data_IF_528347641231
#
_entry.id   IF_528347641231
#
_cell.length_a   1.000
_cell.length_b   1.000
_cell.length_c   1.000
_cell.angle_alpha   90.00
_cell.angle_beta   90.00
_cell.angle_gamma   90.00
#
_symmetry.space_group_name_H-M   'P 1'
#
loop_
_entity.id
_entity.type
_entity.pdbx_description
1 polymer ?
#
# COMPACT_ATOMS: atom_id res chain seq x y z
N UNK A 1 -26.38 -21.70 -24.65
CA UNK A 1 -25.11 -20.57 -23.77
C UNK A 1 -23.77 -20.83 -24.42
N UNK A 2 -23.60 -19.97 -25.32
CA UNK A 2 -22.33 -20.15 -25.81
C UNK A 2 -21.20 -19.68 -24.77
N UNK A 3 -20.53 -19.84 -24.21
CA UNK A 3 -19.10 -19.36 -23.03
C UNK A 3 -18.21 -19.02 -24.17
N UNK A 4 -18.61 -17.30 -23.96
CA UNK A 4 -18.00 -16.60 -24.76
C UNK A 4 -16.13 -16.66 -24.42
N UNK A 5 -15.80 -17.15 -25.22
CA UNK A 5 -13.87 -17.20 -24.79
C UNK A 5 -13.51 -15.72 -24.67
N UNK A 6 -13.67 -15.21 -23.69
CA UNK A 6 -12.13 -14.34 -23.23
C UNK A 6 -10.76 -14.78 -23.13
N UNK A 7 -10.39 -15.75 -23.42
CA UNK A 7 -9.47 -16.33 -23.48
C UNK A 7 -7.82 -15.98 -24.08
N UNK A 8 -8.25 -15.54 -25.24
CA UNK A 8 -7.31 -14.76 -25.90
C UNK A 8 -6.53 -13.58 -25.92
N UNK A 9 -6.93 -12.52 -25.03
CA UNK A 9 -6.40 -11.51 -24.58
C UNK A 9 -5.18 -11.56 -23.55
N UNK A 10 -5.16 -12.62 -22.73
CA UNK A 10 -4.35 -12.97 -21.77
C UNK A 10 -3.11 -13.27 -21.93
N UNK A 11 -2.45 -13.59 -23.16
CA UNK A 11 -0.76 -13.93 -23.20
C UNK A 11 -0.12 -13.52 -22.97
N UNK A 12 -0.37 -11.52 -22.98
CA UNK A 12 0.76 -10.64 -22.29
C UNK A 12 0.80 -9.84 -21.54
N UNK A 13 -0.01 -9.98 -20.49
CA UNK A 13 0.14 -9.38 -19.53
C UNK A 13 1.23 -8.96 -18.71
N UNK A 14 1.08 -7.75 -18.00
CA UNK A 14 2.81 -7.07 -17.55
C UNK A 14 3.08 -8.30 -16.13
N UNK A 15 3.48 -9.34 -15.85
CA UNK A 15 3.89 -9.48 -14.56
C UNK A 15 4.05 -8.46 -13.85
N UNK A 16 4.71 -7.05 -14.25
CA UNK A 16 5.20 -5.88 -13.31
C UNK A 16 4.66 -4.52 -14.40
N UNK A 17 4.02 -4.04 -13.63
CA UNK A 17 3.31 -2.71 -14.11
C UNK A 17 4.08 -1.22 -13.70
N UNK A 18 4.57 -0.15 -14.27
CA UNK A 18 5.15 0.59 -14.16
C UNK A 18 4.04 1.86 -14.42
N UNK A 19 4.24 3.15 -13.21
CA UNK A 19 3.80 4.13 -13.62
C UNK A 19 4.36 4.84 -13.34
N UNK A 20 4.74 6.31 -14.63
CA UNK A 20 5.18 7.31 -14.36
C UNK A 20 4.97 8.70 -14.22
N UNK A 21 5.46 9.34 -12.95
CA UNK A 21 4.49 10.82 -12.65
C UNK A 21 5.28 11.70 -12.02
N UNK A 22 4.70 12.86 -11.48
CA UNK A 22 5.11 14.17 -10.88
C UNK A 22 4.45 14.24 -9.57
N UNK A 23 5.18 14.89 -8.68
CA UNK A 23 4.87 15.10 -7.33
C UNK A 23 3.95 16.67 -7.55
N UNK A 24 3.14 16.43 -7.01
CA UNK A 24 1.83 17.71 -7.55
C UNK A 24 1.91 18.91 -6.59
N UNK A 25 1.64 19.81 -6.25
CA UNK A 25 1.79 20.42 -5.05
C UNK A 25 0.74 20.12 -3.90
N UNK A 26 -0.62 20.01 -4.22
CA UNK A 26 -1.40 19.93 -3.29
C UNK A 26 -1.21 18.09 -2.92
N UNK A 27 -0.10 17.15 -3.24
CA UNK A 27 0.03 15.92 -2.27
C UNK A 27 1.45 16.18 -1.58
N UNK A 28 1.75 17.89 -1.49
CA UNK A 28 2.99 18.12 -0.14
C UNK A 28 2.37 18.44 1.16
N UNK A 29 2.63 17.98 2.23
CA UNK A 29 2.67 18.80 3.81
C UNK A 29 3.45 19.84 4.01
N UNK A 30 2.88 20.19 4.86
CA UNK A 30 3.76 21.38 6.10
C UNK A 30 5.07 21.33 5.59
N UNK A 31 6.19 20.33 5.91
CA UNK A 31 7.31 20.18 5.55
C UNK A 31 7.89 19.90 4.38
N UNK A 32 7.56 20.30 3.65
CA UNK A 32 7.79 19.73 2.09
C UNK A 32 7.70 18.74 1.54
N UNK A 33 7.74 17.87 2.29
CA UNK A 33 7.22 16.05 2.31
C UNK A 33 5.81 15.88 1.52
N UNK A 34 6.26 14.85 0.76
CA UNK A 34 5.10 14.08 -0.06
C UNK A 34 4.34 13.34 1.54
N UNK A 35 2.60 13.89 1.82
CA UNK A 35 2.19 13.41 2.68
C UNK A 35 1.50 11.76 2.73
N UNK A 36 2.10 11.20 4.02
CA UNK A 36 1.94 9.12 3.65
C UNK A 36 0.31 9.16 3.15
N UNK A 37 -0.69 9.99 3.22
CA UNK A 37 -1.60 10.08 2.41
C UNK A 37 -1.88 9.89 1.01
N UNK A 38 -0.73 11.00 0.74
CA UNK A 38 -0.73 10.84 -0.79
C UNK A 38 -0.13 9.76 -1.35
N UNK A 39 1.26 9.28 -0.65
CA UNK A 39 1.98 7.69 -0.83
C UNK A 39 0.75 6.60 -0.75
N UNK A 40 0.22 6.54 0.45
CA UNK A 40 -0.86 5.60 0.12
C UNK A 40 -1.73 5.60 -1.36
N UNK A 41 -2.56 6.70 -1.71
CA UNK A 41 -3.18 6.72 -2.91
C UNK A 41 -2.27 6.26 -3.96
N UNK A 42 -1.15 6.94 -4.53
CA UNK A 42 -0.26 6.64 -5.67
C UNK A 42 -0.06 4.97 -5.75
N UNK A 43 0.11 4.71 -4.68
CA UNK A 43 0.11 2.86 -4.48
C UNK A 43 -0.77 2.37 -4.87
N UNK A 44 -1.64 2.53 -4.31
CA UNK A 44 -3.67 2.18 -4.91
C UNK A 44 -3.75 2.47 -5.70
N UNK A 45 -3.60 3.66 -6.44
CA UNK A 45 -3.73 4.24 -7.75
C UNK A 45 -3.59 3.09 -8.65
N UNK A 46 -1.50 2.95 -8.59
CA UNK A 46 -1.15 1.85 -9.18
C UNK A 46 -1.32 0.81 -9.46
N UNK A 47 -1.55 0.06 -7.92
CA UNK A 47 -2.15 -1.32 -7.68
C UNK A 47 -3.82 -1.59 -8.64
N UNK A 48 -4.68 -0.29 -8.51
CA UNK A 48 -5.82 -0.37 -9.33
C UNK A 48 -5.44 -0.51 -10.75
N UNK A 49 -4.89 0.36 -11.24
CA UNK A 49 -4.83 0.32 -13.04
C UNK A 49 -3.99 -1.21 -13.79
N UNK A 50 -3.32 -1.39 -12.81
CA UNK A 50 -2.65 -2.71 -12.79
C UNK A 50 -3.63 -3.97 -13.16
N UNK A 51 -4.37 -4.15 -11.51
CA UNK A 51 -5.18 -4.79 -11.56
C UNK A 51 -6.87 -4.50 -12.70
N UNK A 52 -7.16 -3.61 -13.18
CA UNK A 52 -7.62 -3.26 -14.41
C UNK A 52 -7.51 -3.78 -15.90
N UNK A 53 -6.44 -3.77 -16.16
CA UNK A 53 -5.62 -4.06 -17.49
C UNK A 53 -5.11 -5.81 -17.00
N UNK A 54 -5.58 -6.41 -16.10
CA UNK A 54 -5.75 -7.56 -15.71
C UNK A 54 -7.04 -8.31 -15.72
N UNK A 55 -8.15 -7.14 -15.78
CA UNK A 55 -9.09 -7.81 -15.81
C UNK A 55 -10.36 -8.61 -14.65
N UNK A 56 -9.67 -7.74 -13.51
CA UNK A 56 -9.75 -8.21 -12.07
C UNK A 56 -10.01 -7.38 -11.34
N UNK A 57 -9.83 -5.68 -11.87
CA UNK A 57 -10.02 -4.21 -11.00
C UNK A 57 -11.32 -4.41 -9.67
N UNK A 58 -11.66 -3.52 -9.08
CA UNK A 58 -12.62 -3.49 -8.50
C UNK A 58 -14.25 -3.39 -9.33
N UNK A 59 -14.15 -2.42 -10.71
CA UNK A 59 -15.00 -2.11 -11.13
C UNK A 59 -15.52 -3.27 -12.09
N UNK A 60 -14.66 -4.73 -12.54
CA UNK A 60 -14.87 -5.86 -13.01
C UNK A 60 -15.22 -7.17 -11.61
N UNK A 61 -14.70 -7.11 -10.48
CA UNK A 61 -15.22 -8.01 -9.70
C UNK A 61 -16.67 -7.24 -8.87
N UNK A 62 -16.69 -6.06 -9.20
CA UNK A 62 -18.60 -5.86 -8.27
C UNK A 62 -19.59 -6.20 -9.50
N UNK A 63 -19.46 -6.26 -10.77
CA UNK A 63 -20.05 -6.99 -11.36
C UNK A 63 -20.68 -9.34 -11.14
N UNK A 64 -20.06 -9.32 -10.40
CA UNK A 64 -19.75 -10.87 -9.75
C UNK A 64 -20.03 -10.59 -8.38
N UNK A 65 -20.58 -9.70 -7.55
CA UNK A 65 -20.39 -9.08 -6.29
C UNK A 65 -19.45 -10.08 -5.48
N UNK A 66 -18.36 -9.50 -6.02
CA UNK A 66 -16.88 -9.49 -5.49
C UNK A 66 -16.51 -8.13 -4.95
N UNK A 67 -15.44 -8.09 -4.30
CA UNK A 67 -14.57 -6.95 -3.80
C UNK A 67 -13.40 -6.90 -3.19
N UNK A 68 -12.12 -6.40 -3.54
CA UNK A 68 -11.10 -6.70 -2.75
C UNK A 68 -11.27 -5.50 -1.84
N UNK A 69 -10.32 -6.53 -0.66
CA UNK A 69 -10.74 -5.58 0.75
C UNK A 69 -9.14 -5.37 0.74
N UNK A 70 -8.48 -4.52 1.62
CA UNK A 70 -7.00 -4.28 2.12
C UNK A 70 -6.80 -4.92 3.62
N UNK A 71 -5.85 -5.82 3.61
CA UNK A 71 -5.96 -6.08 5.03
C UNK A 71 -4.87 -5.54 5.47
N UNK A 72 -3.82 -5.38 5.16
CA UNK A 72 -2.64 -5.32 5.45
C UNK A 72 -1.49 -4.13 4.58
N UNK A 73 -1.20 -3.52 5.38
CA UNK A 73 0.06 -2.18 4.83
C UNK A 73 1.32 -2.37 5.73
N UNK A 74 2.26 -2.60 4.53
CA UNK A 74 3.46 -2.04 5.16
C UNK A 74 3.90 -1.05 4.52
N UNK A 75 5.09 0.15 5.07
CA UNK A 75 5.25 1.12 4.06
C UNK A 75 6.87 1.65 4.70
N UNK A 76 7.91 1.24 4.17
CA UNK A 76 9.28 1.62 4.48
C UNK A 76 9.68 3.22 3.72
N UNK A 77 9.89 4.46 4.12
CA UNK A 77 10.49 5.39 3.24
C UNK A 77 11.64 5.75 3.85
N UNK A 78 12.69 5.43 2.52
CA UNK A 78 14.03 5.70 2.65
C UNK A 78 14.35 7.55 2.56
N UNK A 79 13.57 8.18 1.99
CA UNK A 79 13.60 9.25 1.52
C UNK A 79 12.30 10.15 1.06
N UNK A 80 11.78 11.05 1.65
CA UNK A 80 11.04 11.64 1.07
C UNK A 80 10.86 12.26 -0.03
N UNK A 81 9.56 11.73 -0.93
CA UNK A 81 9.13 12.30 -2.11
C UNK A 81 9.31 14.17 -2.19
N UNK A 82 9.68 14.83 -2.97
CA UNK A 82 9.50 16.46 -2.86
C UNK A 82 8.54 17.07 -4.07
N UNK A 83 8.16 18.01 -3.82
CA UNK A 83 7.38 19.14 -4.77
C UNK A 83 8.07 18.94 -6.06
N UNK A 84 7.61 18.74 -7.18
CA UNK A 84 7.85 18.43 -8.48
C UNK A 84 9.03 17.32 -8.81
N UNK A 85 9.51 16.44 -7.66
CA UNK A 85 10.17 15.69 -7.98
C UNK A 85 9.49 14.38 -9.06
N UNK A 86 10.11 13.89 -9.91
CA UNK A 86 9.04 12.95 -10.87
C UNK A 86 9.95 12.08 -10.44
N UNK A 87 8.73 10.59 -10.26
CA UNK A 87 8.67 9.49 -10.14
C UNK A 87 8.37 8.13 -10.81
N UNK A 88 8.98 6.76 -10.48
CA UNK A 88 8.49 5.86 -11.23
C UNK A 88 7.86 4.98 -10.09
N UNK A 89 6.29 4.42 -10.34
CA UNK A 89 5.58 3.67 -9.23
C UNK A 89 5.62 2.62 -9.82
N UNK A 90 6.41 1.07 -9.57
CA UNK A 90 6.04 -0.26 -9.84
C UNK A 90 5.13 -0.87 -8.75
N UNK A 91 4.63 -1.62 -9.40
CA UNK A 91 3.38 -2.57 -8.77
C UNK A 91 4.00 -4.45 -9.31
N UNK A 92 4.42 -5.26 -8.74
CA UNK A 92 4.21 -6.86 -8.85
C UNK A 92 2.84 -7.44 -7.97
N UNK A 93 2.92 -8.26 -8.31
CA UNK A 93 1.90 -9.09 -7.77
C UNK A 93 1.76 -10.83 -7.00
N UNK A 94 1.84 -11.45 -6.13
CA UNK A 94 1.86 -12.94 -6.43
C UNK A 94 1.07 -13.34 -5.00
N UNK A 95 0.27 -14.72 -5.15
CA UNK A 95 -0.63 -15.18 -4.39
C UNK A 95 0.03 -16.06 -3.59
N UNK A 96 -0.59 -15.83 -1.80
CA UNK A 96 -0.65 -16.56 -0.54
C UNK A 96 -1.48 -17.35 -0.45
N UNK A 97 -1.35 -18.60 -0.31
CA UNK A 97 -2.42 -19.98 0.55
C UNK A 97 -3.71 -19.77 -0.23
N UNK A 98 -3.18 -19.02 -2.04
CA UNK A 98 -5.07 -18.89 -2.83
C UNK A 98 -5.78 -18.23 -1.89
N UNK A 99 -5.43 -17.40 -1.45
CA UNK A 99 -6.45 -16.59 -0.31
C UNK A 99 -6.05 -14.98 -0.47
N UNK A 100 -4.87 -14.88 -0.11
CA UNK A 100 -4.15 -13.29 -0.07
C UNK A 100 -4.02 -13.21 -1.66
N UNK A 101 -3.79 -11.62 -2.10
CA UNK A 101 -3.03 -11.71 -2.62
C UNK A 101 -2.24 -10.27 -2.20
N UNK A 102 -1.38 -10.68 -2.37
CA UNK A 102 0.03 -9.94 -2.02
C UNK A 102 0.92 -9.16 -2.99
N UNK A 103 0.86 -7.44 -2.85
CA UNK A 103 1.35 -6.81 -3.60
C UNK A 103 2.84 -5.78 -3.38
N UNK A 104 4.01 -6.24 -4.05
CA UNK A 104 5.07 -5.20 -3.45
C UNK A 104 4.89 -4.50 -4.37
N UNK A 105 5.23 -2.92 -3.90
CA UNK A 105 5.26 -1.87 -4.79
C UNK A 105 6.46 -0.63 -4.13
N UNK A 106 7.14 -0.21 -5.58
CA UNK A 106 8.45 0.84 -5.03
C UNK A 106 8.11 2.14 -5.34
N UNK A 107 8.58 3.10 -5.09
CA UNK A 107 8.39 4.71 -6.03
C UNK A 107 9.76 4.62 -5.99
N UNK A 108 10.84 4.95 -6.87
CA UNK A 108 12.18 5.28 -7.53
C UNK A 108 11.92 6.96 -8.21
N UNK A 109 12.57 7.59 -7.59
CA UNK A 109 13.00 8.59 -8.34
C UNK A 109 13.45 8.35 -9.94
N UNK A 110 12.86 9.09 -10.45
CA UNK A 110 12.70 9.10 -11.91
C UNK A 110 14.17 10.11 -12.49
N UNK A 111 15.42 8.95 -12.91
CA UNK A 111 16.54 10.11 -13.03
C UNK A 111 16.91 10.40 -14.86
N UNK A 112 15.87 10.33 -15.51
CA UNK A 112 15.39 10.55 -17.06
C UNK A 112 15.85 12.08 -17.12
N UNK A 113 16.42 12.97 -17.02
CA UNK A 113 16.99 14.31 -17.22
C UNK A 113 17.45 14.73 -18.72
N UNK A 114 16.53 13.93 -19.49
CA UNK A 114 16.95 14.49 -20.94
C UNK A 114 15.60 15.15 -21.25
N UNK A 115 16.01 16.62 -20.94
CA UNK A 115 14.90 17.73 -21.48
C UNK A 115 15.00 17.84 -23.17
N UNK A 116 15.28 16.61 -23.81
CA UNK A 116 14.94 16.52 -25.20
C UNK A 116 13.97 15.19 -25.76
N UNK A 117 13.55 14.40 -25.59
CA UNK A 117 12.41 13.65 -26.84
C UNK A 117 11.23 13.98 -26.68
N UNK A 118 10.50 14.26 -27.15
CA UNK A 118 8.99 14.35 -28.52
C UNK A 118 8.32 13.21 -27.99
N UNK A 119 7.11 13.15 -27.40
CA UNK A 119 5.98 12.61 -27.15
C UNK A 119 6.26 11.18 -27.93
N UNK A 120 6.43 10.02 -27.68
CA UNK A 120 6.42 9.22 -28.76
C UNK A 120 6.98 7.91 -27.76
N UNK A 121 5.96 7.41 -27.23
CA UNK A 121 6.28 5.61 -26.52
C UNK A 121 5.46 5.62 -25.61
N UNK A 122 4.65 5.00 -25.29
CA UNK A 122 3.93 4.24 -24.28
C UNK A 122 4.68 2.77 -25.03
N UNK A 123 5.37 2.55 -25.27
CA UNK A 123 5.85 1.02 -24.83
C UNK A 123 5.79 0.05 -24.14
N UNK A 124 4.49 -0.77 -24.17
CA UNK A 124 4.55 -1.64 -23.17
C UNK A 124 5.39 -3.15 -23.88
N UNK A 125 6.24 -3.50 -23.09
CA UNK A 125 7.50 -4.15 -22.96
C UNK A 125 7.23 -5.44 -22.93
N UNK A 126 6.72 -6.21 -23.97
CA UNK A 126 6.09 -7.72 -24.30
C UNK A 126 7.19 -8.84 -24.70
N UNK A 127 8.29 -8.65 -24.30
CA UNK A 127 9.62 -9.79 -24.29
C UNK A 127 10.38 -9.88 -22.95
N UNK A 128 10.56 -11.47 -23.08
CA UNK A 128 11.01 -11.83 -21.91
C UNK A 128 12.39 -11.61 -21.66
N UNK A 129 13.23 -11.30 -22.81
CA UNK A 129 14.32 -10.75 -22.04
C UNK A 129 14.49 -8.84 -21.94
N UNK A 130 13.34 -8.25 -21.89
CA UNK A 130 13.36 -6.77 -21.81
C UNK A 130 12.95 -7.06 -19.58
N UNK A 131 12.00 -8.31 -19.47
CA UNK A 131 12.05 -8.36 -17.97
C UNK A 131 12.45 -9.06 -17.15
N UNK A 132 14.21 -9.47 -17.43
CA UNK A 132 15.41 -9.44 -16.76
C UNK A 132 15.86 -8.34 -16.57
N UNK A 133 15.55 -7.26 -17.50
CA UNK A 133 15.99 -5.60 -17.61
C UNK A 133 15.43 -4.94 -16.38
N UNK A 134 14.25 -5.16 -16.67
CA UNK A 134 13.50 -4.51 -15.79
C UNK A 134 13.63 -4.47 -14.46
N UNK A 135 13.94 -5.48 -13.85
CA UNK A 135 14.81 -6.15 -12.55
C UNK A 135 15.87 -5.46 -11.79
N UNK A 136 16.51 -4.69 -12.92
CA UNK A 136 17.46 -3.41 -12.70
C UNK A 136 17.53 -2.44 -12.84
N UNK A 137 16.51 -1.80 -11.85
CA UNK A 137 16.33 -0.26 -11.78
C UNK A 137 17.22 0.26 -11.03
N UNK A 138 17.91 1.12 -11.70
CA UNK A 138 19.18 1.60 -10.90
C UNK A 138 18.99 2.69 -10.28
N UNK A 139 17.63 3.05 -10.50
CA UNK A 139 16.88 4.50 -9.82
C UNK A 139 17.10 4.22 -7.97
N UNK A 140 17.52 5.23 -7.57
CA UNK A 140 17.26 5.45 -6.11
C UNK A 140 16.05 5.18 -5.48
N UNK A 141 15.47 3.86 -5.19
CA UNK A 141 14.74 3.17 -4.02
C UNK A 141 14.19 4.65 -3.26
N UNK A 142 13.01 5.42 -3.26
CA UNK A 142 12.71 6.06 -2.07
C UNK A 142 11.47 5.66 -1.09
N UNK A 143 10.80 4.72 -1.94
CA UNK A 143 9.70 3.96 -0.67
C UNK A 143 9.24 3.03 -1.30
N UNK A 144 9.33 1.71 -0.27
CA UNK A 144 8.87 0.24 -0.56
C UNK A 144 7.85 0.28 -0.06
N UNK A 145 6.63 -0.73 -0.39
CA UNK A 145 5.59 -1.03 0.25
C UNK A 145 5.49 -1.74 0.17
N UNK A 146 4.14 -3.27 0.86
CA UNK A 146 3.43 -4.34 0.86
C UNK A 146 2.08 -4.28 0.91
N UNK A 147 1.56 -4.62 0.40
CA UNK A 147 -0.18 -4.71 0.54
C UNK A 147 -0.93 -6.17 0.40
N UNK A 148 -1.37 -6.77 1.61
CA UNK A 148 -1.94 -7.36 1.33
C UNK A 148 -3.49 -7.12 0.87
N UNK A 149 -4.14 -8.23 0.16
CA UNK A 149 -5.47 -7.90 -0.90
C UNK A 149 -6.16 -8.99 -0.18
N UNK A 150 -7.58 -9.26 -0.14
CA UNK A 150 -8.76 -10.56 -0.11
C UNK A 150 -9.55 -9.89 -0.92
N UNK A 151 -9.95 -11.03 -1.43
CA UNK A 151 -11.31 -11.35 -2.26
C UNK A 151 -12.38 -11.63 -1.35
N UNK A 152 -13.36 -10.73 -1.41
CA UNK A 152 -14.66 -11.40 -0.55
C UNK A 152 -15.77 -11.35 -1.68
N UNK A 153 -16.48 -12.11 -1.02
CA UNK A 153 -18.04 -11.77 -1.56
C UNK A 153 -19.03 -10.73 -0.60
N UNK A 154 -19.61 -10.01 -1.74
CA UNK A 154 -19.93 -8.66 -0.76
C UNK A 154 -21.72 -9.27 -0.56
N UNK A 155 -22.01 -10.20 -0.82
CA UNK A 155 -23.38 -10.69 0.18
C UNK A 155 -23.24 -11.14 1.30
N UNK A 156 -22.02 -11.89 1.60
CA UNK A 156 -22.00 -12.87 2.72
C UNK A 156 -20.60 -12.29 3.30
N UNK A 157 -19.47 -11.60 3.30
CA UNK A 157 -18.13 -10.64 3.71
C UNK A 157 -17.24 -11.74 4.27
N UNK A 158 -17.55 -13.00 3.32
CA UNK A 158 -16.68 -13.77 3.47
C UNK A 158 -15.80 -13.95 2.35
N UNK A 159 -14.28 -14.26 2.58
CA UNK A 159 -13.41 -14.59 1.75
C UNK A 159 -13.39 -16.04 0.59
N UNK A 160 -12.75 -15.22 -0.87
CA UNK A 160 -13.15 -16.02 -1.61
C UNK A 160 -11.77 -16.74 -1.89
N UNK A 161 -11.69 -17.78 -2.21
CA UNK A 161 -10.16 -18.53 -2.70
C UNK A 161 -10.44 -17.53 -4.51
N UNK A 162 -9.10 -17.05 -4.81
CA UNK A 162 -7.98 -16.62 -5.56
C UNK A 162 -8.48 -17.62 -7.38
N UNK A 163 -8.17 -19.01 -7.08
CA UNK A 163 -8.58 -19.44 -7.80
C UNK A 163 -9.62 -20.03 -8.57
N UNK A 164 -10.98 -19.15 -7.83
CA UNK A 164 -12.11 -19.37 -8.23
C UNK A 164 -12.47 -18.64 -9.09
N UNK A 165 -11.58 -17.25 -9.58
CA UNK A 165 -11.79 -15.96 -9.92
C UNK A 165 -10.65 -16.03 -11.10
N UNK A 166 -9.57 -16.27 -10.86
CA UNK A 166 -8.54 -15.93 -11.47
C UNK A 166 -7.81 -17.46 -11.97
N UNK A 167 -7.30 -17.71 -13.33
CA UNK A 167 -7.25 -18.78 -13.72
C UNK A 167 -5.58 -19.03 -13.56
N UNK A 168 -5.37 -20.70 -13.57
CA UNK A 168 -4.21 -21.03 -12.88
C UNK A 168 -2.53 -20.01 -13.47
N UNK A 169 -2.84 -19.72 -15.20
CA UNK A 169 -1.81 -19.40 -15.35
C UNK A 169 -1.37 -17.71 -14.92
N UNK A 170 -2.35 -16.85 -14.31
CA UNK A 170 -2.37 -15.72 -13.71
C UNK A 170 -1.44 -16.36 -12.09
N UNK A 171 -1.91 -17.12 -11.67
CA UNK A 171 -1.36 -17.74 -10.15
C UNK A 171 0.00 -17.94 -10.46
N UNK A 172 0.00 -18.98 -11.25
CA UNK A 172 1.53 -19.34 -11.26
C UNK A 172 2.42 -18.89 -12.14
N UNK A 173 2.03 -17.77 -13.25
CA UNK A 173 3.32 -16.50 -13.33
C UNK A 173 3.80 -16.41 -12.25
N UNK A 174 3.86 -16.20 -11.17
CA UNK A 174 4.08 -15.32 -10.04
C UNK A 174 5.04 -15.90 -8.91
N UNK A 175 5.23 -17.26 -9.60
CA UNK A 175 6.07 -17.80 -8.39
C UNK A 175 7.43 -17.86 -8.44
N UNK A 176 7.94 -17.24 -9.64
CA UNK A 176 9.36 -16.89 -9.64
C UNK A 176 9.66 -15.66 -8.98
N UNK A 177 8.61 -14.43 -9.03
CA UNK A 177 8.79 -13.28 -8.65
C UNK A 177 8.85 -13.53 -7.35
N UNK A 178 7.83 -14.21 -6.25
CA UNK A 178 7.48 -14.61 -5.01
C UNK A 178 9.18 -15.20 -4.31
N UNK A 179 9.74 -16.16 -4.79
CA UNK A 179 10.91 -16.32 -4.72
C UNK A 179 11.79 -15.55 -4.81
N UNK A 180 11.73 -14.89 -5.93
CA UNK A 180 13.03 -13.84 -5.95
C UNK A 180 13.04 -12.59 -4.70
N UNK A 181 11.51 -12.16 -4.61
CA UNK A 181 10.93 -11.29 -3.29
C UNK A 181 11.61 -11.44 -1.97
N UNK A 182 11.30 -12.96 -1.65
CA UNK A 182 11.99 -13.36 -0.55
C UNK A 182 13.20 -14.01 -0.69
N UNK A 183 14.30 -13.93 -1.46
CA UNK A 183 15.35 -14.22 -1.74
C UNK A 183 15.97 -12.59 -1.19
N UNK A 184 15.48 -11.31 -2.27
CA UNK A 184 15.98 -10.37 -1.97
C UNK A 184 15.49 -9.67 -0.50
N UNK A 185 14.64 -10.50 0.28
CA UNK A 185 14.35 -9.79 1.69
C UNK A 185 14.44 -10.35 2.65
N UNK A 186 15.72 -11.83 2.45
CA UNK A 186 15.77 -13.18 3.48
C UNK A 186 16.15 -12.75 4.53
N UNK A 187 17.43 -11.26 4.79
CA UNK A 187 17.38 -10.58 5.89
C UNK A 187 16.57 -10.01 6.97
N UNK A 188 14.99 -9.98 6.67
CA UNK A 188 14.64 -9.21 7.47
C UNK A 188 13.16 -10.54 7.54
N UNK A 189 13.49 -12.04 7.49
CA UNK A 189 12.64 -13.27 7.50
C UNK A 189 13.34 -14.14 8.33
N UNK A 190 12.96 -13.90 10.09
CA UNK A 190 13.87 -15.02 10.69
C UNK A 190 12.96 -16.28 11.26
N UNK A 191 13.59 -17.12 10.58
CA UNK A 191 12.93 -18.79 10.80
C UNK A 191 11.91 -18.86 10.07
N UNK A 192 11.14 -18.65 8.93
CA UNK A 192 10.63 -19.80 8.15
C UNK A 192 11.24 -20.62 7.27
N UNK A 193 10.60 -22.16 7.04
CA UNK A 193 11.16 -23.02 6.05
C UNK A 193 10.17 -22.79 4.78
N UNK A 194 11.03 -22.23 3.75
CA UNK A 194 10.01 -22.05 2.27
C UNK A 194 8.74 -22.26 1.88
N UNK A 195 8.33 -23.73 2.61
CA UNK A 195 7.39 -24.21 2.11
C UNK A 195 5.91 -23.98 3.27
N UNK A 196 6.08 -23.23 3.85
CA UNK A 196 5.13 -23.04 4.83
C UNK A 196 4.92 -21.52 5.38
N UNK A 197 4.94 -20.61 4.34
CA UNK A 197 5.18 -19.10 4.60
C UNK A 197 3.42 -18.76 4.99
N UNK A 198 3.50 -18.16 5.81
CA UNK A 198 1.80 -17.30 6.66
C UNK A 198 2.34 -15.70 6.14
N UNK A 199 1.05 -15.10 6.32
CA UNK A 199 1.34 -13.92 6.19
C UNK A 199 2.83 -13.27 6.90
N UNK A 200 2.70 -13.67 8.22
CA UNK A 200 3.68 -13.20 9.25
C UNK A 200 5.13 -13.13 8.74
N UNK A 201 5.42 -14.02 7.56
CA UNK A 201 6.32 -13.76 6.80
C UNK A 201 6.67 -12.31 5.83
N UNK A 202 5.55 -11.72 5.70
CA UNK A 202 5.90 -10.72 4.85
C UNK A 202 5.37 -9.20 5.84
N UNK A 203 4.62 -9.55 6.75
CA UNK A 203 4.11 -8.14 7.92
C UNK A 203 4.51 -8.57 8.82
N UNK A 204 5.36 -7.07 9.46
CA UNK A 204 5.37 -7.65 11.12
C UNK A 204 4.47 -7.70 11.91
N UNK A 205 4.31 -8.36 13.40
CA UNK A 205 3.43 -7.79 14.23
C UNK A 205 2.97 -6.36 14.45
N UNK A 206 2.09 -6.27 14.73
CA UNK A 206 1.31 -4.65 14.84
C UNK A 206 0.70 -4.53 16.56
N UNK A 207 1.57 -4.07 17.33
CA UNK A 207 1.77 -3.74 18.65
C UNK A 207 0.33 -3.11 18.75
N UNK A 208 -0.75 -3.60 20.03
CA UNK A 208 -1.53 -2.71 20.23
C UNK A 208 -1.61 -1.97 21.88
N UNK A 209 -1.45 -0.59 21.44
CA UNK A 209 -1.54 0.33 22.68
C UNK A 209 -2.33 -0.13 24.19
N UNK A 210 -1.63 0.17 24.63
CA UNK A 210 -1.14 -0.35 26.25
C UNK A 210 -1.53 0.85 27.23
N UNK A 211 -1.11 1.87 26.53
CA UNK A 211 -1.82 3.46 27.66
C UNK A 211 -1.89 4.28 26.35
N UNK A 212 -2.87 5.31 26.70
CA UNK A 212 -3.72 5.46 25.75
C UNK A 212 -3.20 7.20 26.65
N UNK A 213 -2.21 7.67 25.50
CA UNK A 213 -1.16 9.46 25.95
C UNK A 213 -2.12 10.57 25.28
N UNK A 214 -2.84 10.04 23.75
CA UNK A 214 -3.55 10.97 23.22
C UNK A 214 -5.11 10.45 22.57
N UNK A 215 -5.49 11.27 22.58
CA UNK A 215 -6.65 10.78 21.47
C UNK A 215 -7.62 11.66 21.12
N UNK A 216 -8.10 11.39 19.95
CA UNK A 216 -9.04 12.91 18.76
C UNK A 216 -10.14 11.83 18.19
N UNK A 217 -11.10 12.46 18.44
CA UNK A 217 -12.61 12.00 17.62
C UNK A 217 -12.74 12.73 16.75
N UNK A 218 -12.86 11.77 15.20
CA UNK A 218 -13.70 12.12 14.00
C UNK A 218 -14.46 11.92 13.87
N UNK A 219 -15.36 12.51 12.97
CA UNK A 219 -16.74 12.29 12.22
C UNK A 219 -16.84 11.91 10.79
N UNK A 220 -16.73 10.39 10.09
CA UNK A 220 -16.62 10.17 9.08
C UNK A 220 -17.64 11.29 7.83
N UNK A 221 -16.99 11.45 6.89
CA UNK A 221 -17.19 12.42 5.96
C UNK A 221 -18.12 12.21 4.43
N UNK A 222 -18.37 12.45 3.87
CA UNK A 222 -18.60 12.13 2.31
C UNK A 222 -17.36 12.11 1.95
N UNK A 223 -16.17 12.86 2.02
CA UNK A 223 -14.92 12.58 1.03
C UNK A 223 -14.22 11.50 1.59
N UNK A 224 -14.30 10.75 3.04
CA UNK A 224 -13.76 10.17 3.26
C UNK A 224 -13.94 8.52 2.74
N UNK A 225 -14.76 8.38 2.25
CA UNK A 225 -15.82 7.00 1.41
C UNK A 225 -14.99 6.78 0.05
N UNK A 226 -14.78 5.77 -0.20
CA UNK A 226 -14.31 5.40 -1.42
C UNK A 226 -15.68 4.83 -1.91
N UNK A 227 -15.05 3.98 -3.06
CA UNK A 227 -16.52 3.69 -4.19
C UNK A 227 -17.53 2.58 -3.72
N UNK A 228 -16.85 1.48 -2.70
CA UNK A 228 -17.74 0.93 -2.13
C UNK A 228 -18.51 1.48 -1.46
N UNK A 229 -18.45 2.81 -0.52
CA UNK A 229 -18.92 3.56 0.65
C UNK A 229 -18.51 3.42 1.74
N UNK A 230 -17.49 2.76 1.92
CA UNK A 230 -16.50 2.83 3.18
C UNK A 230 -15.70 3.51 3.27
N UNK A 231 -15.28 4.20 4.61
CA UNK A 231 -13.83 4.91 4.55
C UNK A 231 -12.79 4.32 3.76
N UNK A 232 -12.19 4.93 3.06
CA UNK A 232 -11.09 5.12 2.49
C UNK A 232 -9.80 4.19 3.28
N UNK A 233 -9.04 3.18 3.10
CA UNK A 233 -7.87 2.46 4.17
C UNK A 233 -6.84 3.96 4.39
N UNK A 234 -6.44 4.85 3.67
CA UNK A 234 -5.72 5.80 3.31
C UNK A 234 -5.86 7.04 4.86
N UNK A 235 -7.52 7.03 4.93
CA UNK A 235 -8.03 8.31 6.20
C UNK A 235 -8.10 7.70 7.34
N UNK A 236 -7.70 6.00 7.73
CA UNK A 236 -7.61 5.34 8.85
C UNK A 236 -5.98 5.71 9.22
N UNK A 237 -4.82 5.99 8.62
CA UNK A 237 -3.52 6.25 8.58
C UNK A 237 -4.00 8.08 8.68
N UNK A 238 -4.05 8.72 8.20
CA UNK A 238 -4.43 9.66 8.51
C UNK A 238 -4.81 10.25 9.79
N UNK A 239 -6.22 9.74 10.42
CA UNK A 239 -6.40 9.73 11.40
C UNK A 239 -5.23 9.37 12.59
N UNK A 240 -4.59 8.17 12.77
CA UNK A 240 -3.76 7.91 13.34
C UNK A 240 -2.66 9.24 13.34
N UNK A 241 -1.54 9.37 12.33
CA UNK A 241 -1.24 10.82 12.17
C UNK A 241 -1.49 12.06 12.69
N UNK A 242 -2.68 12.61 12.38
CA UNK A 242 -3.69 13.41 12.87
C UNK A 242 -3.27 13.31 14.47
N UNK A 243 -3.51 12.24 15.34
CA UNK A 243 -3.65 12.42 16.66
C UNK A 243 -2.40 12.08 17.40
N UNK A 244 -1.11 12.35 16.73
CA UNK A 244 0.24 12.34 17.38
C UNK A 244 0.81 14.00 17.88
N UNK A 245 0.84 14.58 18.72
CA UNK A 245 1.20 15.67 19.53
C UNK A 245 2.31 16.61 18.48
N UNK A 246 1.81 17.88 18.04
CA UNK A 246 2.36 19.01 16.65
C UNK A 246 3.79 18.70 17.17
N UNK A 247 4.47 18.17 18.28
CA UNK A 247 6.01 18.06 18.18
C UNK A 247 6.61 17.06 17.91
N UNK A 248 5.58 15.52 17.54
CA UNK A 248 6.31 14.49 16.50
C UNK A 248 5.82 14.70 15.30
N UNK A 249 5.15 15.39 14.96
CA UNK A 249 4.56 16.33 13.60
C UNK A 249 5.51 16.75 13.00
N UNK A 250 5.91 17.90 13.87
CA UNK A 250 6.57 18.72 13.17
C UNK A 250 8.42 18.80 13.18
N UNK A 251 8.81 17.83 14.38
CA UNK A 251 10.38 17.56 14.38
C UNK A 251 10.69 16.30 13.90
N UNK A 252 9.43 15.58 13.31
CA UNK A 252 9.78 14.14 13.08
C UNK A 252 9.17 14.01 11.38
N UNK A 253 9.68 12.87 11.01
CA UNK A 253 8.96 12.28 9.19
C UNK A 253 8.66 10.50 9.96
N UNK A 254 7.51 10.34 9.71
CA UNK A 254 7.50 9.17 9.44
C UNK A 254 8.27 8.15 8.49
N UNK A 255 9.21 7.11 8.85
CA UNK A 255 9.81 6.37 8.22
C UNK A 255 9.41 5.03 8.00
N UNK A 256 8.88 4.29 8.76
CA UNK A 256 7.80 3.01 8.70
C UNK A 256 6.36 3.08 9.07
N UNK A 257 5.65 2.14 8.34
CA UNK A 257 4.15 2.59 8.67
C UNK A 257 4.03 0.97 8.20
N UNK A 258 3.12 0.43 9.96
CA UNK A 258 2.49 -0.94 9.61
C UNK A 258 1.24 -0.84 10.01
N UNK A 259 -0.10 -0.94 9.38
CA UNK A 259 -1.32 -1.06 9.52
C UNK A 259 -1.95 -2.69 9.51
N UNK A 260 -2.84 -2.61 10.11
CA UNK A 260 -4.12 -3.97 9.77
C UNK A 260 -5.39 -3.08 9.74
N UNK A 261 -6.33 -3.76 9.30
CA UNK A 261 -7.74 -2.91 9.18
C UNK A 261 -8.61 -4.36 9.42
N UNK A 262 -9.30 -3.96 10.36
CA UNK A 262 -10.02 -5.12 11.02
C UNK A 262 -11.52 -4.93 10.79
N UNK A 263 -12.05 -3.84 10.33
CA UNK A 263 -13.61 -3.57 9.88
C UNK A 263 -13.70 -2.09 9.06
N UNK A 264 -14.79 -2.07 8.68
CA UNK A 264 -14.99 -1.48 7.39
C UNK A 264 -15.50 -0.37 8.59
N UNK A 265 -15.96 1.04 8.26
CA UNK A 265 -16.79 2.52 8.63
C UNK A 265 -17.60 2.63 7.66
N UNK A 266 -18.63 3.56 7.91
CA UNK A 266 -19.61 3.99 7.37
C UNK A 266 -19.45 5.29 7.66
N UNK A 267 -20.49 6.58 6.62
CA UNK A 267 -20.64 7.96 6.92
C UNK A 267 -21.59 8.05 8.12
N UNK A 268 -21.32 9.02 9.05
CA UNK A 268 -21.42 9.26 9.54
C UNK A 268 -21.23 8.62 11.49
N UNK A 269 -20.63 7.80 11.12
CA UNK A 269 -19.76 6.91 12.38
C UNK A 269 -18.94 7.87 13.35
N UNK A 270 -18.66 8.19 14.53
CA UNK A 270 -17.79 8.57 15.23
C UNK A 270 -17.07 7.63 15.71
N UNK A 271 -15.28 8.18 14.77
CA UNK A 271 -14.01 7.35 15.08
C UNK A 271 -13.29 7.81 16.30
N UNK A 272 -12.89 7.07 17.28
CA UNK A 272 -11.70 7.94 18.55
C UNK A 272 -10.46 7.02 17.70
N UNK A 273 -9.80 7.84 17.59
CA UNK A 273 -7.68 7.26 17.21
C UNK A 273 -7.29 7.34 18.87
N UNK A 274 -6.78 6.51 18.82
CA UNK A 274 -5.94 6.12 20.26
C UNK A 274 -4.54 6.39 19.94
N UNK A 275 -3.56 7.06 20.63
CA UNK A 275 -2.33 7.27 20.13
C UNK A 275 -1.53 6.98 21.44
N UNK A 276 -0.27 5.67 21.69
CA UNK A 276 0.17 5.84 22.33
C UNK A 276 1.67 5.84 22.07
N UNK A 277 2.72 6.82 22.63
CA UNK A 277 4.07 6.85 22.10
C UNK A 277 4.84 6.04 23.31
N UNK A 278 5.86 5.90 22.40
CA UNK A 278 7.00 4.96 22.60
C UNK A 278 8.34 5.63 22.71
N UNK A 279 9.78 5.76 23.39
CA UNK A 279 10.68 5.80 22.36
C UNK A 279 11.62 4.21 23.60
N UNK A 280 12.46 3.52 22.01
CA UNK A 280 13.07 2.51 22.75
C UNK A 280 14.30 2.61 22.01
N UNK A 281 15.57 2.44 22.54
CA UNK A 281 16.75 2.44 21.91
C UNK A 281 16.97 3.93 21.08
N UNK A 282 16.60 4.68 21.78
CA UNK A 282 16.77 6.22 21.04
C UNK A 282 15.65 6.57 19.25
N UNK A 283 14.89 5.26 19.26
CA UNK A 283 13.80 5.73 18.06
C UNK A 283 12.53 5.45 18.69
N UNK A 284 12.10 6.27 18.09
CA UNK A 284 10.28 7.54 18.66
C UNK A 284 9.39 6.53 17.72
N UNK A 285 8.60 5.56 18.54
CA UNK A 285 7.70 5.04 17.83
C UNK A 285 6.03 5.67 18.39
N UNK A 286 5.03 5.19 17.60
CA UNK A 286 3.76 5.65 18.17
C UNK A 286 3.13 4.22 17.65
N UNK A 287 2.47 3.82 18.52
CA UNK A 287 0.94 2.53 18.56
C UNK A 287 -0.46 3.07 18.36
N UNK A 288 -0.94 3.17 17.61
CA UNK A 288 -2.51 3.38 17.19
C UNK A 288 -3.55 2.40 16.78
N UNK A 289 -4.14 2.87 17.86
CA UNK A 289 -5.80 2.21 17.71
C UNK A 289 -6.87 3.45 17.03
N UNK A 290 -7.59 2.44 16.38
CA UNK A 290 -8.85 3.18 15.90
C UNK A 290 -9.78 2.53 15.55
N UNK A 291 -10.96 3.01 16.59
CA UNK A 291 -11.76 2.57 17.38
C UNK A 291 -13.50 3.26 16.84
N UNK A 292 -14.46 2.62 16.72
CA UNK A 292 -15.60 2.97 16.51
C UNK A 292 -16.29 3.10 17.86
N UNK A 293 -17.11 4.58 18.04
CA UNK A 293 -17.09 4.86 19.11
C UNK A 293 -18.58 3.88 19.79
N UNK A 294 -19.69 3.54 18.66
CA UNK A 294 -20.68 2.77 19.06
C UNK A 294 -20.92 1.80 19.52
N UNK A 295 -19.81 0.93 19.30
CA UNK A 295 -19.53 -0.68 19.35
C UNK A 295 -18.13 -0.87 20.09
N UNK A 296 -17.61 0.29 20.47
CA UNK A 296 -16.08 -0.07 20.61
C UNK A 296 -15.05 -1.30 19.62
N UNK A 297 -15.59 -1.14 18.68
CA UNK A 297 -14.70 -2.49 17.56
C UNK A 297 -13.58 -1.40 17.11
N UNK A 298 -12.72 -2.25 17.34
CA UNK A 298 -11.32 -1.58 16.64
C UNK A 298 -11.75 -2.09 14.73
N UNK A 299 -11.34 -0.69 14.27
CA UNK A 299 -11.28 -0.57 12.84
C UNK A 299 -10.24 -1.01 12.16
N UNK A 300 -8.81 -0.61 12.93
CA UNK A 300 -7.57 -0.39 12.46
C UNK A 300 -6.83 -0.18 13.42
N UNK A 301 -5.50 -0.88 13.16
CA UNK A 301 -4.35 -0.53 14.33
C UNK A 301 -3.08 0.15 13.29
N UNK A 302 -2.34 0.72 13.78
CA UNK A 302 -1.16 1.42 13.07
C UNK A 302 0.10 1.14 14.36
N UNK A 303 1.36 0.98 13.98
CA UNK A 303 2.29 1.48 14.16
C UNK A 303 3.11 2.26 13.18
N UNK A 304 3.83 3.14 13.67
CA UNK A 304 4.43 4.19 13.12
C UNK A 304 5.73 4.65 13.58
N UNK A 305 7.22 4.70 13.15
CA UNK A 305 8.38 4.68 13.62
C UNK A 305 8.47 5.69 12.93
N UNK A 306 9.34 6.78 13.84
CA UNK A 306 9.66 8.27 13.27
C UNK A 306 11.50 8.64 13.11
N UNK A 307 11.15 9.22 12.33
CA UNK A 307 13.11 10.01 12.47
C UNK A 307 13.34 11.24 12.47
N UNK A 308 13.91 12.05 13.41
CA UNK A 308 14.05 13.15 13.48
C UNK A 308 14.45 14.01 12.16
N UNK A 309 14.16 14.61 11.55
CA UNK A 309 14.12 15.74 10.81
C UNK A 309 15.55 16.56 11.36
N UNK A 310 16.59 16.49 9.51
CA UNK A 310 17.37 17.17 10.24
C UNK A 310 17.39 18.91 10.71
N UNK A 311 17.77 19.61 11.90
CA UNK A 311 17.72 20.50 12.07
C UNK A 311 17.73 21.58 10.85
N UNK A 312 16.51 22.63 10.92
CA UNK A 312 16.30 23.33 10.02
C UNK A 312 17.76 24.51 10.30
N UNK A 313 18.74 24.81 9.05
CA UNK A 313 19.30 25.57 8.76
C UNK A 313 18.44 26.91 8.39
N UNK A 314 18.35 27.95 9.16
CA UNK A 314 16.80 28.76 8.95
C UNK A 314 17.29 29.55 7.53
N UNK A 315 16.43 28.92 6.41
CA UNK A 315 16.72 29.59 4.93
C UNK A 315 15.44 29.79 4.80
N UNK A 316 15.12 31.21 5.95
CA UNK A 316 13.84 31.96 5.16
C UNK A 316 14.52 33.57 5.95
#
# INVERSE_FOLDING_TARGET
>A
MEKTNLVTQYEELPIIYEKKTHIGYSTIGKQGNLKIVSIMNFLQDTASEHADLMGVSGFHLAKENLAWVIFRYHIDIKNHPKWQDRVAIQTQRFSCKNLYEIRALTITQDQDDCLTKTKKEQKCLTNTQAQSKCLAHTGNEIVNAKVCWVMINKKNGKPVRLSKFMDKKMLESNQSIKANYLIANSSQIVGSSPNNEGLESYFPDIIKPETIHYQLPFKVRMHDLDLNGHVNNAIFVEWGVETVPERIFSEFSPVTIDVIFNKESLYGDIIISHTEIREQEGRLFTLHSIIRQQDQAELARLNIYWQSLPERVNQF
#
